data_IF_482276029167
#
_entry.id   IF_482276029167
#
_cell.length_a   1.000
_cell.length_b   1.000
_cell.length_c   1.000
_cell.angle_alpha   90.00
_cell.angle_beta   90.00
_cell.angle_gamma   90.00
#
_symmetry.space_group_name_H-M   'P 1'
#
loop_
_entity.id
_entity.type
_entity.pdbx_description
1 polymer ?
#
# COMPACT_ATOMS: atom_id res chain seq x y z
N UNK A 1 -1.08 -12.01 2.87
CA UNK A 1 -0.20 -11.80 1.56
C UNK A 1 0.10 -13.16 0.36
N UNK A 2 -0.63 -13.65 1.01
CA UNK A 2 -0.08 -14.95 0.15
C UNK A 2 -1.44 -14.82 -0.98
N UNK A 3 -2.79 -14.15 -0.76
CA UNK A 3 -3.81 -14.32 -1.64
C UNK A 3 -3.21 -12.78 -2.69
N UNK A 4 -2.57 -11.90 -2.53
CA UNK A 4 -2.13 -11.18 -2.50
C UNK A 4 -0.84 -10.84 -3.56
N UNK A 5 0.03 -12.06 -3.57
CA UNK A 5 0.71 -12.15 -4.32
C UNK A 5 0.07 -12.68 -5.69
N UNK A 6 -1.04 -13.46 -6.52
CA UNK A 6 -1.43 -13.46 -7.62
C UNK A 6 -1.82 -12.14 -8.38
N UNK A 7 -2.22 -11.42 -7.36
CA UNK A 7 -3.10 -10.22 -7.88
C UNK A 7 -2.00 -9.30 -8.29
N UNK A 8 -0.46 -9.29 -7.83
CA UNK A 8 0.49 -8.64 -8.29
C UNK A 8 1.07 -9.17 -9.53
N UNK A 9 0.96 -10.46 -9.64
CA UNK A 9 1.34 -10.99 -11.01
C UNK A 9 0.29 -10.65 -12.35
N UNK A 10 -1.09 -10.90 -11.81
CA UNK A 10 -2.24 -9.99 -12.66
C UNK A 10 -2.30 -8.67 -12.95
N UNK A 11 -1.84 -7.82 -12.03
CA UNK A 11 -1.04 -6.35 -12.25
C UNK A 11 -0.17 -6.32 -13.79
N UNK A 12 0.85 -6.88 -13.32
CA UNK A 12 2.14 -6.90 -14.21
C UNK A 12 1.16 -7.33 -15.42
N UNK A 13 0.52 -8.36 -15.62
CA UNK A 13 0.20 -9.18 -16.99
C UNK A 13 -1.14 -8.01 -17.52
N UNK A 14 -1.60 -7.54 -16.62
CA UNK A 14 -2.68 -6.36 -17.28
C UNK A 14 -1.95 -5.25 -17.90
N UNK A 15 -0.93 -4.69 -17.58
CA UNK A 15 -0.08 -3.76 -18.51
C UNK A 15 0.06 -3.99 -19.90
N UNK A 16 1.05 -5.20 -19.61
CA UNK A 16 1.17 -5.95 -21.25
C UNK A 16 -0.06 -6.62 -22.17
N UNK A 17 -1.01 -6.74 -21.37
CA UNK A 17 -2.08 -8.03 -22.10
C UNK A 17 -3.22 -7.70 -22.10
N UNK A 18 -4.31 -8.80 -21.97
CA UNK A 18 -5.80 -8.37 -21.30
C UNK A 18 -5.77 -8.10 -19.63
N UNK A 19 -6.48 -7.36 -19.45
CA UNK A 19 -6.63 -6.68 -18.11
C UNK A 19 -7.32 -7.67 -17.08
N UNK A 20 -6.86 -8.26 -16.31
CA UNK A 20 -7.01 -9.58 -15.42
C UNK A 20 -7.22 -8.96 -13.64
N UNK A 21 -7.18 -7.71 -13.60
CA UNK A 21 -7.75 -7.18 -12.03
C UNK A 21 -9.27 -6.60 -11.75
N UNK A 22 -10.46 -6.64 -11.13
CA UNK A 22 -11.22 -6.72 -11.10
C UNK A 22 -11.46 -5.83 -10.02
N UNK A 23 -13.05 -5.53 -9.99
CA UNK A 23 -13.29 -4.26 -8.64
C UNK A 23 -13.23 -5.26 -7.62
N UNK A 24 -13.37 -6.98 -7.67
CA UNK A 24 -13.24 -7.94 -6.84
C UNK A 24 -12.19 -7.70 -5.35
N UNK A 25 -11.13 -8.17 -6.41
CA UNK A 25 -10.30 -7.75 -5.80
C UNK A 25 -9.12 -6.62 -4.95
N UNK A 26 -9.95 -5.13 -5.87
CA UNK A 26 -10.07 -4.23 -4.68
C UNK A 26 -11.01 -4.21 -3.66
N UNK A 27 -12.36 -4.58 -3.71
CA UNK A 27 -13.07 -4.94 -2.91
C UNK A 27 -12.11 -5.41 -1.49
N UNK A 28 -11.78 -6.75 -2.03
CA UNK A 28 -10.80 -7.90 -0.82
C UNK A 28 -9.60 -7.11 0.25
N UNK A 29 -9.10 -5.82 -0.98
CA UNK A 29 -7.81 -4.99 -0.26
C UNK A 29 -8.60 -3.89 0.77
N UNK A 30 -9.56 -3.33 0.39
CA UNK A 30 -10.61 -2.66 1.18
C UNK A 30 -11.29 -3.55 2.43
N UNK A 31 -11.05 -4.31 2.29
CA UNK A 31 -11.78 -5.41 3.68
C UNK A 31 -10.39 -5.67 4.38
N UNK A 32 -9.36 -6.09 3.94
CA UNK A 32 -8.54 -6.74 4.54
C UNK A 32 -7.97 -5.02 5.42
N UNK A 33 -7.79 -3.81 4.55
CA UNK A 33 -7.36 -2.93 5.45
C UNK A 33 -8.40 -2.25 6.28
N UNK A 34 -9.62 -2.62 6.34
CA UNK A 34 -10.14 -1.85 7.42
C UNK A 34 -10.72 -2.56 8.84
N UNK A 35 -9.94 -4.33 8.57
CA UNK A 35 -10.16 -5.26 8.95
C UNK A 35 -9.13 -4.85 10.23
N UNK A 36 -7.39 -4.43 9.48
CA UNK A 36 -6.63 -4.22 10.29
C UNK A 36 -6.36 -2.60 11.10
N UNK A 37 -7.13 -2.22 10.52
CA UNK A 37 -7.56 -0.30 11.29
C UNK A 37 -8.40 -1.17 12.54
N UNK A 38 -9.01 -2.10 12.66
CA UNK A 38 -9.91 -2.01 14.00
C UNK A 38 -8.92 -2.67 14.83
N UNK A 39 -7.78 -3.70 14.15
CA UNK A 39 -7.40 -4.36 15.00
C UNK A 39 -6.07 -3.58 15.85
N UNK A 40 -5.72 -2.06 15.58
CA UNK A 40 -4.58 -1.41 16.33
C UNK A 40 -5.43 -1.03 16.82
N UNK A 41 -5.24 -0.82 18.38
CA UNK A 41 -5.95 -0.36 19.35
C UNK A 41 -5.82 1.48 19.09
N UNK A 42 -6.09 2.13 19.38
CA UNK A 42 -6.35 3.77 18.81
C UNK A 42 -6.16 4.31 17.72
N UNK A 43 -6.13 3.02 16.83
CA UNK A 43 -5.97 3.56 15.55
C UNK A 43 -4.99 3.76 15.25
N UNK A 44 -4.57 3.83 13.75
CA UNK A 44 -3.03 4.50 13.20
C UNK A 44 -2.55 6.02 13.67
N UNK A 45 -1.51 5.69 13.92
CA UNK A 45 -0.77 7.39 14.05
C UNK A 45 -0.63 8.46 13.58
N UNK A 46 -0.90 7.65 12.38
CA UNK A 46 -0.35 9.06 11.01
C UNK A 46 0.81 8.16 10.48
N UNK A 47 2.04 9.02 10.19
CA UNK A 47 2.72 9.14 9.60
C UNK A 47 4.29 8.64 10.84
N UNK A 48 4.66 7.93 10.03
CA UNK A 48 5.39 6.64 11.36
C UNK A 48 6.98 6.31 10.01
N UNK A 49 8.30 7.01 11.16
CA UNK A 49 9.51 6.69 10.30
C UNK A 49 9.13 4.93 10.34
N UNK A 50 9.86 3.95 8.66
CA UNK A 50 9.84 2.63 8.36
C UNK A 50 10.62 2.13 9.50
N UNK A 51 10.32 1.28 10.53
CA UNK A 51 11.14 0.59 11.01
C UNK A 51 10.65 -0.72 12.15
N UNK A 52 11.08 -1.01 13.53
CA UNK A 52 10.34 -1.73 14.30
C UNK A 52 11.07 -3.05 14.29
N UNK A 53 9.86 -3.96 14.15
CA UNK A 53 10.05 -5.30 13.77
C UNK A 53 10.66 -6.01 12.85
N UNK A 54 11.47 -6.75 12.34
CA UNK A 54 11.99 -6.61 10.97
C UNK A 54 10.82 -6.86 10.04
N UNK A 55 9.97 -7.91 10.60
CA UNK A 55 8.94 -7.73 9.48
C UNK A 55 8.41 -6.85 8.81
N UNK A 56 8.60 -6.18 10.15
CA UNK A 56 7.50 -4.77 9.49
C UNK A 56 8.34 -3.44 8.37
N UNK A 57 9.82 -3.85 8.51
CA UNK A 57 10.78 -3.43 7.71
C UNK A 57 10.68 -4.35 6.58
N UNK A 58 10.33 -5.20 6.24
CA UNK A 58 10.19 -5.82 5.13
C UNK A 58 8.70 -4.82 4.52
N UNK A 59 7.97 -4.99 5.01
CA UNK A 59 6.36 -4.67 4.33
C UNK A 59 6.67 -3.03 4.32
N UNK A 60 7.37 -2.30 5.02
CA UNK A 60 7.33 -1.11 4.20
C UNK A 60 8.44 -1.07 3.09
N UNK A 61 9.21 -1.57 3.03
CA UNK A 61 10.04 -1.89 1.40
C UNK A 61 8.89 -2.59 0.69
N UNK A 62 8.59 -3.05 0.66
CA UNK A 62 6.83 -3.72 -0.38
C UNK A 62 6.46 -2.37 -0.40
N UNK A 63 5.85 -1.77 0.38
CA UNK A 63 5.46 -0.28 0.32
C UNK A 63 5.54 0.39 -0.79
N UNK A 64 7.09 0.41 -0.59
CA UNK A 64 7.69 1.42 -1.45
C UNK A 64 7.80 1.10 -2.71
N UNK A 65 7.92 -0.27 -3.05
CA UNK A 65 7.89 -1.07 -4.23
C UNK A 65 6.54 -0.73 -5.15
N UNK A 66 5.43 -1.12 -4.52
CA UNK A 66 3.62 -0.70 -4.69
C UNK A 66 3.74 0.73 -5.20
N UNK A 67 4.15 1.79 -4.35
CA UNK A 67 4.42 3.27 -4.95
C UNK A 67 4.88 3.31 -5.98
N UNK A 68 6.37 2.63 -6.86
CA UNK A 68 6.77 2.57 -7.94
C UNK A 68 6.29 1.91 -9.15
N UNK A 69 5.32 1.36 -8.41
CA UNK A 69 4.09 0.50 -9.67
C UNK A 69 3.98 1.68 -10.24
N UNK A 70 3.18 2.16 -8.85
CA UNK A 70 2.13 3.94 -9.41
C UNK A 70 2.72 4.43 -10.42
N UNK A 71 4.18 4.82 -9.94
CA UNK A 71 4.87 5.73 -10.63
C UNK A 71 5.62 5.54 -12.17
N UNK A 72 5.37 4.18 -12.13
CA UNK A 72 5.72 3.86 -13.48
C UNK A 72 4.15 3.23 -14.53
N UNK A 73 3.25 3.42 -13.91
CA UNK A 73 2.44 3.76 -14.92
C UNK A 73 1.65 4.85 -14.87
N UNK A 74 1.94 5.63 -14.34
CA UNK A 74 2.25 6.93 -14.59
C UNK A 74 2.95 7.74 -16.08
N UNK A 75 4.64 7.55 -16.12
CA UNK A 75 4.73 7.61 -16.67
C UNK A 75 5.05 6.88 -17.84
N UNK A 76 4.10 5.49 -17.88
CA UNK A 76 3.68 5.68 -19.33
C UNK A 76 2.23 6.09 -19.94
N UNK A 77 1.54 6.41 -18.76
CA UNK A 77 0.32 7.10 -19.24
C UNK A 77 0.91 8.47 -19.66
N UNK A 78 1.96 9.12 -19.16
CA UNK A 78 2.64 10.35 -20.03
C UNK A 78 3.18 10.42 -20.99
N UNK A 79 3.80 9.27 -21.50
CA UNK A 79 3.81 8.96 -22.94
C UNK A 79 3.43 8.56 -23.77
N UNK A 80 2.05 8.61 -23.22
CA UNK A 80 0.85 8.54 -24.51
C UNK A 80 0.71 7.57 -25.64
N UNK A 81 1.56 6.18 -25.54
CA UNK A 81 1.65 4.89 -25.80
C UNK A 81 0.79 3.64 -25.68
N UNK A 82 0.62 3.77 -24.28
CA UNK A 82 -0.64 3.36 -23.86
C UNK A 82 -1.67 4.14 -22.85
N UNK A 83 -3.05 4.01 -22.53
CA UNK A 83 -3.83 4.05 -21.60
C UNK A 83 -3.85 3.24 -20.85
N UNK A 84 -3.69 3.07 -19.90
CA UNK A 84 -3.44 1.87 -18.08
C UNK A 84 -5.18 2.33 -17.69
N UNK A 85 -5.94 1.28 -17.59
CA UNK A 85 -7.10 1.26 -16.85
C UNK A 85 -6.99 2.11 -15.85
N UNK A 86 -8.13 2.75 -15.25
CA UNK A 86 -8.09 3.29 -14.07
C UNK A 86 -7.64 2.11 -12.66
N UNK A 87 -8.45 1.29 -12.63
CA UNK A 87 -8.44 0.39 -11.69
C UNK A 87 -6.57 -0.18 -11.46
N UNK A 88 -5.79 -0.32 -12.48
CA UNK A 88 -4.38 -0.53 -12.63
C UNK A 88 -3.40 0.62 -11.59
N UNK A 89 -4.39 2.01 -11.36
CA UNK A 89 -3.70 2.45 -10.63
C UNK A 89 -4.05 2.97 -9.29
N UNK A 90 -5.30 2.26 -8.91
CA UNK A 90 -6.14 1.92 -7.76
C UNK A 90 -5.81 1.04 -6.93
N UNK A 91 -5.53 -0.35 -7.35
CA UNK A 91 -4.88 -1.41 -6.88
C UNK A 91 -3.86 -1.43 -6.22
N UNK A 92 -2.67 -1.20 -6.22
CA UNK A 92 -1.13 -1.27 -6.10
C UNK A 92 -1.35 0.17 -4.98
N UNK A 93 -1.85 1.37 -5.58
CA UNK A 93 -1.86 2.44 -4.55
C UNK A 93 -3.13 1.84 -3.06
N UNK A 94 -3.93 1.10 -3.24
CA UNK A 94 -4.67 0.42 -1.74
C UNK A 94 -4.02 -0.63 -1.53
N UNK A 95 -2.99 -1.70 -1.97
CA UNK A 95 -1.94 -2.16 -1.69
C UNK A 95 -0.96 -1.53 -1.02
N UNK A 96 -0.47 -0.22 -1.11
CA UNK A 96 0.44 0.36 -0.20
C UNK A 96 0.08 0.43 0.89
N UNK A 97 -1.17 1.58 1.01
CA UNK A 97 -1.55 1.41 2.21
C UNK A 97 -2.35 0.11 3.28
N UNK A 98 -2.39 -0.93 2.52
CA UNK A 98 -2.47 -2.41 3.38
C UNK A 98 -1.25 -2.62 3.99
N UNK A 99 -0.44 -2.40 3.08
CA UNK A 99 1.12 -3.04 3.70
C UNK A 99 1.74 -1.77 4.51
N UNK A 100 1.51 -0.76 4.22
CA UNK A 100 1.52 0.25 5.38
C UNK A 100 0.83 -0.39 6.80
N UNK A 101 -0.17 -0.76 6.83
CA UNK A 101 -1.09 -1.28 7.95
C UNK A 101 -0.73 -2.32 8.45
N UNK A 102 -0.32 -3.38 7.89
CA UNK A 102 0.38 -4.79 7.60
C UNK A 102 1.49 -4.49 8.86
N UNK A 103 2.55 -3.51 8.40
CA UNK A 103 3.66 -3.09 9.32
C UNK A 103 3.58 -2.04 10.53
N UNK A 104 2.23 -1.53 10.75
CA UNK A 104 1.67 -1.38 11.53
C UNK A 104 1.15 -2.17 12.71
N UNK A 105 0.48 -2.98 12.27
CA UNK A 105 -0.19 -4.18 12.88
C UNK A 105 1.03 -4.86 13.76
N UNK A 106 2.25 -5.81 12.63
CA UNK A 106 3.23 -6.42 12.96
C UNK A 106 3.83 -5.47 14.59
N UNK A 107 4.24 -4.33 13.82
CA UNK A 107 4.81 -3.81 15.33
C UNK A 107 3.96 -3.67 16.76
N UNK A 108 2.53 -3.74 16.62
CA UNK A 108 1.45 -3.60 17.20
C UNK A 108 1.62 -4.74 18.39
N UNK A 109 1.49 -5.89 17.91
CA UNK A 109 1.20 -7.03 17.91
C UNK A 109 2.37 -7.50 18.81
N UNK A 110 4.02 -7.24 18.28
CA UNK A 110 5.08 -7.73 19.27
C UNK A 110 5.43 -6.79 20.32
N UNK A 111 4.64 -5.45 20.62
CA UNK A 111 4.70 -4.57 21.59
C UNK A 111 5.92 -3.65 21.21
N UNK A 112 6.61 -3.28 19.98
CA UNK A 112 7.17 -2.98 19.02
C UNK A 112 6.99 -1.39 18.98
N UNK A 113 7.12 0.01 19.92
CA UNK A 113 6.73 1.30 19.74
C UNK A 113 7.14 1.90 18.25
N UNK A 114 6.32 2.94 17.61
CA UNK A 114 6.38 3.09 16.23
C UNK A 114 7.24 4.61 16.36
N UNK A 115 8.02 5.35 15.89
CA UNK A 115 8.29 6.65 16.38
C UNK A 115 7.34 7.71 15.07
N UNK A 116 6.49 8.03 15.33
CA UNK A 116 6.07 8.91 14.92
C UNK A 116 6.66 10.30 14.17
N UNK A 117 6.37 10.87 12.95
CA UNK A 117 7.41 11.52 12.01
C UNK A 117 6.67 12.48 12.18
N UNK A 118 6.91 13.62 11.61
CA UNK A 118 6.40 15.28 11.63
C UNK A 118 7.30 16.50 10.56
N UNK A 119 6.80 16.02 9.29
CA UNK A 119 7.58 16.93 8.26
C UNK A 119 8.09 18.08 8.75
N UNK A 120 9.02 18.62 7.91
CA UNK A 120 9.46 19.91 8.47
C UNK A 120 8.75 20.92 7.31
N UNK A 121 8.75 19.65 5.59
CA UNK A 121 8.30 20.25 4.61
C UNK A 121 6.32 20.65 4.33
N UNK A 122 5.69 20.11 5.61
CA UNK A 122 4.17 20.15 5.26
C UNK A 122 3.57 20.78 7.06
N UNK A 123 2.51 21.54 6.24
CA UNK A 123 1.99 22.20 7.77
C UNK A 123 0.80 21.20 8.29
N UNK A 124 1.01 20.24 9.43
CA UNK A 124 0.61 19.20 10.04
C UNK A 124 -1.46 20.32 10.07
N UNK A 125 -1.64 20.00 9.89
CA UNK A 125 -3.34 20.29 10.31
C UNK A 125 -3.62 20.34 12.20
N UNK A 126 -3.57 21.20 12.62
CA UNK A 126 -3.84 21.66 14.27
C UNK A 126 -4.65 21.06 14.24
N UNK A 127 -4.90 20.10 15.47
CA UNK A 127 -5.73 18.80 16.08
C UNK A 127 -6.84 19.65 16.95
#
# INVERSE_FOLDING_TARGET
LTRMQPNVYHLNGSVRGKLAITEAEVEELKADYELLKQRIDGGFKGFVLPGGHPASSQLHLCRCQAKKTVRALVAIEHAGKKQPAPILFRYPNLLANVLYSLASYINHINQVEETEFVSRSYSMPKK
#
